data_IF_464344982734
#
_entry.id   IF_464344982734
#
_cell.length_a   1.000
_cell.length_b   1.000
_cell.length_c   1.000
_cell.angle_alpha   90.00
_cell.angle_beta   90.00
_cell.angle_gamma   90.00
#
_symmetry.space_group_name_H-M   'P 1'
#
loop_
_entity.id
_entity.type
_entity.pdbx_description
1 polymer ?
#
# COMPACT_ATOMS: atom_id res chain seq x y z
N UNK A 1 18.40 6.71 6.91
CA UNK A 1 18.77 6.58 5.49
C UNK A 1 18.64 7.93 4.68
N UNK A 2 19.53 8.02 3.49
CA UNK A 2 20.06 9.01 2.77
C UNK A 2 18.90 9.04 2.33
N UNK A 3 17.21 9.81 1.62
CA UNK A 3 16.44 9.96 0.65
C UNK A 3 16.71 10.31 -0.82
N UNK A 4 15.69 9.61 -2.14
CA UNK A 4 16.31 9.33 -3.14
C UNK A 4 15.32 10.39 -3.31
N UNK A 5 15.17 11.57 -4.40
CA UNK A 5 14.89 12.54 -4.98
C UNK A 5 14.06 11.82 -5.69
N UNK A 6 12.99 12.39 -6.44
CA UNK A 6 12.03 11.72 -7.41
C UNK A 6 11.77 12.74 -8.74
N UNK A 7 12.43 12.14 -9.96
CA UNK A 7 12.24 13.27 -11.01
C UNK A 7 10.85 13.63 -11.52
N UNK A 8 9.49 14.24 -11.61
CA UNK A 8 8.76 14.10 -12.10
C UNK A 8 8.21 15.23 -13.35
N UNK A 9 7.49 14.80 -14.56
CA UNK A 9 6.90 15.87 -15.59
C UNK A 9 5.75 16.79 -15.64
N UNK A 10 5.72 17.60 -16.01
CA UNK A 10 4.76 18.87 -16.06
C UNK A 10 4.59 19.00 -17.42
N UNK A 11 3.90 18.98 -18.53
CA UNK A 11 2.43 17.62 -18.17
C UNK A 11 3.34 16.35 -17.85
N UNK A 12 2.73 15.39 -16.78
CA UNK A 12 3.53 13.80 -16.96
C UNK A 12 3.11 13.06 -17.77
N UNK A 13 3.68 13.32 -19.11
CA UNK A 13 4.33 12.43 -20.42
C UNK A 13 5.73 12.22 -20.61
N UNK A 14 5.66 10.66 -20.47
CA UNK A 14 6.85 10.49 -20.95
C UNK A 14 7.39 10.55 -22.12
N UNK A 15 6.37 10.73 -23.41
CA UNK A 15 6.45 11.14 -24.60
C UNK A 15 5.83 12.71 -25.40
N UNK A 16 6.36 13.72 -26.05
CA UNK A 16 6.29 14.83 -26.22
C UNK A 16 6.52 15.05 -27.82
N UNK A 17 6.13 15.77 -28.83
CA UNK A 17 6.74 16.40 -29.63
C UNK A 17 7.46 17.60 -29.85
N UNK A 18 8.17 17.58 -31.02
CA UNK A 18 9.24 18.81 -30.93
C UNK A 18 8.29 19.92 -30.71
N UNK A 19 9.03 20.97 -30.41
CA UNK A 19 8.39 22.52 -30.11
C UNK A 19 7.32 22.21 -29.04
N UNK A 20 7.01 21.35 -28.44
CA UNK A 20 6.06 21.52 -27.11
C UNK A 20 6.93 21.66 -25.75
N UNK A 21 6.58 22.48 -24.92
CA UNK A 21 7.04 22.49 -23.46
C UNK A 21 6.54 21.32 -22.70
N UNK A 22 7.77 21.68 -21.73
CA UNK A 22 7.29 20.51 -20.21
C UNK A 22 8.58 21.21 -19.19
N UNK A 23 8.07 21.05 -18.21
CA UNK A 23 8.90 21.39 -16.68
C UNK A 23 9.23 19.95 -16.11
N UNK A 24 10.51 19.82 -16.07
CA UNK A 24 10.82 18.92 -15.17
C UNK A 24 11.32 18.97 -14.06
N UNK A 25 11.39 18.81 -13.10
CA UNK A 25 11.08 18.84 -11.77
C UNK A 25 11.88 17.80 -10.50
N UNK A 26 12.43 18.32 -9.72
CA UNK A 26 13.14 17.46 -8.30
C UNK A 26 12.47 17.60 -7.37
N UNK A 27 11.83 16.46 -7.16
CA UNK A 27 11.25 16.32 -5.57
C UNK A 27 11.77 15.58 -4.43
N UNK A 28 11.75 16.32 -3.54
CA UNK A 28 12.22 15.31 -2.26
C UNK A 28 11.43 15.63 -0.92
N UNK A 29 11.00 14.66 -0.78
CA UNK A 29 9.82 14.31 0.52
C UNK A 29 10.00 15.00 1.80
N UNK A 30 11.43 15.22 1.81
CA UNK A 30 11.84 16.41 3.54
C UNK A 30 12.64 17.23 2.79
N UNK A 31 12.36 18.39 2.05
CA UNK A 31 13.01 19.70 1.24
C UNK A 31 13.11 20.74 3.00
N UNK A 32 14.38 20.48 3.59
CA UNK A 32 14.91 21.58 4.96
C UNK A 32 14.38 22.89 3.93
N UNK A 33 14.16 23.73 4.32
CA UNK A 33 13.99 25.25 4.76
C UNK A 33 15.12 26.00 3.90
N UNK A 34 15.75 25.24 3.47
CA UNK A 34 17.50 25.96 2.79
C UNK A 34 17.51 25.96 1.40
N UNK A 35 18.26 26.99 0.87
CA UNK A 35 18.72 27.07 -0.46
C UNK A 35 19.54 25.77 -0.92
N UNK A 36 18.62 24.96 -1.02
CA UNK A 36 18.98 23.65 -2.07
C UNK A 36 19.64 23.38 -3.11
N UNK A 37 21.05 23.43 -3.27
CA UNK A 37 21.64 23.10 -4.86
C UNK A 37 20.75 21.59 -5.65
N UNK A 38 20.93 21.50 -6.71
CA UNK A 38 20.25 20.32 -7.62
C UNK A 38 21.49 20.29 -8.64
N UNK A 39 21.31 18.83 -9.07
CA UNK A 39 22.38 18.77 -9.79
C UNK A 39 21.40 17.78 -10.73
N UNK A 40 21.75 18.22 -11.79
CA UNK A 40 20.59 17.70 -13.09
C UNK A 40 21.71 16.69 -14.12
N UNK A 41 21.45 15.39 -14.51
CA UNK A 41 21.45 14.76 -15.54
C UNK A 41 20.71 14.24 -16.24
N UNK A 42 21.52 14.21 -18.10
CA UNK A 42 20.36 13.61 -18.95
C UNK A 42 21.48 12.87 -19.37
N UNK A 43 21.43 11.37 -19.56
CA UNK A 43 22.07 9.94 -19.86
C UNK A 43 23.24 9.87 -19.23
N UNK A 44 23.07 10.36 -18.01
CA UNK A 44 24.67 10.60 -17.13
C UNK A 44 25.85 11.73 -17.42
N UNK A 45 25.22 13.00 -17.86
CA UNK A 45 25.78 14.29 -18.47
C UNK A 45 25.40 15.26 -17.60
N UNK A 46 26.32 15.98 -16.60
CA UNK A 46 25.82 17.03 -16.17
C UNK A 46 24.62 18.03 -16.59
N UNK A 47 23.64 18.47 -16.28
CA UNK A 47 23.03 19.43 -17.02
C UNK A 47 23.64 21.05 -16.68
N UNK A 48 23.81 22.34 -17.16
CA UNK A 48 24.01 23.39 -16.70
C UNK A 48 23.02 24.10 -15.94
N UNK A 49 22.41 23.21 -15.01
CA UNK A 49 21.44 24.53 -14.19
C UNK A 49 21.51 24.11 -12.80
N UNK A 50 21.37 24.18 -11.50
CA UNK A 50 21.37 24.11 -10.03
C UNK A 50 20.22 24.38 -9.62
N UNK A 51 18.85 25.00 -10.12
CA UNK A 51 17.42 24.70 -9.88
C UNK A 51 16.73 23.53 -9.42
N UNK A 52 15.39 23.32 -8.63
CA UNK A 52 14.85 22.47 -8.67
C UNK A 52 14.06 21.78 -9.59
N UNK A 53 14.00 22.98 -10.53
CA UNK A 53 12.87 22.83 -11.75
C UNK A 53 13.73 23.06 -12.87
N UNK A 54 13.47 23.22 -14.16
CA UNK A 54 13.69 23.78 -15.10
C UNK A 54 12.78 23.43 -16.64
N UNK A 55 12.56 24.25 -17.40
CA UNK A 55 11.27 24.25 -18.41
C UNK A 55 12.13 24.02 -19.67
N UNK A 56 12.21 23.24 -20.33
CA UNK A 56 11.90 22.89 -21.72
C UNK A 56 11.13 23.71 -22.83
N UNK A 57 11.87 24.83 -22.77
CA UNK A 57 10.47 25.91 -23.62
C UNK A 57 9.51 24.86 -25.27
N UNK A 58 11.17 24.47 -25.78
CA UNK A 58 10.60 24.24 -27.35
C UNK A 58 11.37 23.12 -27.69
N UNK A 59 10.92 22.02 -27.02
CA UNK A 59 11.59 20.83 -27.31
C UNK A 59 12.64 19.84 -28.24
N UNK A 60 13.30 19.78 -28.26
CA UNK A 60 14.70 18.95 -29.61
C UNK A 60 14.30 17.61 -29.43
N UNK A 61 14.98 16.99 -30.48
CA UNK A 61 15.34 15.57 -30.35
C UNK A 61 16.54 15.80 -29.74
N UNK A 62 17.53 16.75 -29.02
CA UNK A 62 18.59 16.82 -27.83
C UNK A 62 18.21 16.76 -27.06
N UNK A 63 17.08 17.17 -26.64
CA UNK A 63 16.23 17.05 -25.23
C UNK A 63 15.89 15.55 -24.87
N UNK A 64 15.95 14.83 -26.05
CA UNK A 64 15.60 13.36 -25.33
C UNK A 64 16.53 12.68 -24.34
N UNK A 65 16.60 11.88 -24.04
CA UNK A 65 17.59 10.81 -22.43
C UNK A 65 16.90 10.59 -21.76
N UNK A 66 17.49 10.19 -20.70
CA UNK A 66 17.07 10.07 -19.53
C UNK A 66 17.67 10.85 -18.07
N UNK A 67 16.52 11.15 -17.42
CA UNK A 67 16.59 12.19 -16.67
C UNK A 67 17.15 11.70 -15.23
N UNK A 68 17.68 12.31 -14.85
CA UNK A 68 18.16 12.08 -13.04
C UNK A 68 18.50 13.21 -12.35
N UNK A 69 18.21 13.37 -11.18
CA UNK A 69 18.27 14.35 -10.35
C UNK A 69 19.00 14.17 -8.68
N UNK A 70 19.84 14.82 -8.15
CA UNK A 70 19.98 14.34 -6.84
C UNK A 70 20.29 16.49 -6.10
N UNK A 71 20.28 15.90 -4.63
CA UNK A 71 21.04 17.55 -4.39
C UNK A 71 21.82 16.82 -3.32
N UNK A 72 22.88 17.97 -2.66
CA UNK A 72 24.05 17.46 -1.90
C UNK A 72 24.35 16.51 -1.20
N UNK A 73 22.85 16.02 -0.83
CA UNK A 73 22.72 15.61 0.59
C UNK A 73 22.00 14.40 -0.04
N UNK A 74 21.09 13.85 -1.24
CA UNK A 74 21.16 12.82 -1.53
C UNK A 74 21.45 11.55 -2.50
N UNK A 75 20.75 10.55 -2.42
CA UNK A 75 21.56 9.77 -3.66
C UNK A 75 20.53 10.15 -4.71
N UNK A 76 21.38 9.65 -6.12
CA UNK A 76 21.33 9.90 -7.21
C UNK A 76 19.49 9.51 -7.32
N UNK A 77 18.59 9.97 -7.91
CA UNK A 77 17.40 9.70 -8.24
C UNK A 77 16.97 8.17 -9.39
N UNK A 78 15.96 7.62 -9.63
CA UNK A 78 15.41 7.00 -10.32
C UNK A 78 15.75 8.07 -11.65
N UNK A 79 15.60 6.91 -13.16
CA UNK A 79 15.93 7.18 -13.90
C UNK A 79 14.62 7.56 -14.53
N UNK A 80 14.43 8.89 -15.35
CA UNK A 80 12.73 9.17 -15.76
C UNK A 80 13.01 9.26 -17.39
N UNK A 81 12.90 8.42 -18.33
CA UNK A 81 13.13 8.55 -19.55
C UNK A 81 12.03 9.67 -20.17
N UNK A 82 12.47 10.84 -21.32
CA UNK A 82 12.04 11.63 -21.85
C UNK A 82 12.20 11.18 -23.28
N UNK A 83 11.13 11.33 -24.26
CA UNK A 83 11.05 10.88 -25.89
C UNK A 83 10.28 12.19 -26.05
N UNK A 84 11.35 12.96 -27.44
CA UNK A 84 11.03 13.63 -27.96
C UNK A 84 10.70 12.85 -29.74
N UNK A 85 9.47 13.52 -30.29
CA UNK A 85 9.02 12.99 -31.94
C UNK A 85 8.56 14.17 -32.91
N UNK A 86 8.87 14.03 -34.07
CA UNK A 86 8.36 14.51 -35.13
C UNK A 86 7.04 13.68 -35.66
N UNK A 87 6.57 12.60 -35.16
CA UNK A 87 5.83 11.64 -35.75
C UNK A 87 4.41 12.66 -36.00
N UNK A 88 3.24 12.07 -36.50
CA UNK A 88 1.94 13.18 -36.67
C UNK A 88 0.98 12.85 -35.36
N UNK A 89 1.03 11.64 -34.58
CA UNK A 89 0.53 11.42 -33.35
C UNK A 89 1.18 10.17 -32.42
N UNK A 90 1.07 10.37 -31.07
CA UNK A 90 1.72 9.24 -30.32
C UNK A 90 0.78 8.85 -29.29
N UNK A 91 0.86 8.04 -28.41
CA UNK A 91 0.23 7.42 -27.06
C UNK A 91 0.38 7.97 -26.00
N UNK A 92 0.74 9.28 -25.45
CA UNK A 92 1.71 9.67 -24.48
C UNK A 92 0.33 8.78 -23.25
N UNK A 93 1.68 8.34 -22.28
CA UNK A 93 1.70 7.85 -21.14
C UNK A 93 2.70 8.16 -19.88
N UNK A 94 2.00 7.96 -19.07
CA UNK A 94 3.02 8.41 -17.81
C UNK A 94 4.44 7.85 -17.88
N UNK A 95 5.73 8.66 -17.74
CA UNK A 95 6.60 7.93 -17.16
C UNK A 95 6.80 6.52 -16.52
N UNK A 96 6.27 6.53 -15.46
CA UNK A 96 6.17 5.56 -14.66
C UNK A 96 4.73 5.34 -13.41
N UNK A 97 4.39 4.22 -13.66
CA UNK A 97 3.15 3.73 -12.67
C UNK A 97 3.34 3.10 -11.70
N UNK A 98 3.02 3.25 -10.65
CA UNK A 98 3.12 1.95 -9.30
C UNK A 98 1.63 1.52 -9.19
N UNK A 99 1.16 0.29 -8.69
CA UNK A 99 -0.24 -0.32 -8.05
C UNK A 99 -0.88 1.12 -7.05
N UNK A 100 -2.03 1.38 -7.41
CA UNK A 100 -3.25 2.52 -6.94
C UNK A 100 -2.48 3.41 -7.34
N UNK A 101 -1.85 3.94 -8.31
CA UNK A 101 -1.28 5.22 -8.71
C UNK A 101 -2.88 5.38 -9.77
N UNK A 102 -3.04 6.39 -10.30
CA UNK A 102 -4.43 7.19 -11.25
C UNK A 102 -4.24 7.00 -12.17
N UNK A 103 -3.93 5.84 -13.35
CA UNK A 103 -3.42 6.01 -14.44
C UNK A 103 -4.38 7.05 -15.23
N UNK A 104 -3.70 7.80 -16.58
CA UNK A 104 -4.29 8.39 -17.55
C UNK A 104 -3.38 8.32 -18.63
N UNK A 105 -4.62 8.40 -19.92
CA UNK A 105 -3.52 8.35 -21.38
C UNK A 105 -4.56 9.09 -22.21
N UNK A 106 -2.99 9.32 -22.99
CA UNK A 106 -4.02 10.59 -23.92
C UNK A 106 -3.26 10.40 -25.35
N UNK A 107 -4.33 10.47 -26.26
CA UNK A 107 -4.26 10.38 -27.63
C UNK A 107 -3.64 11.48 -28.06
N UNK A 108 -2.49 11.84 -28.51
CA UNK A 108 -2.66 13.08 -28.49
C UNK A 108 -1.48 13.72 -30.31
N UNK A 109 -2.07 14.39 -31.15
CA UNK A 109 -1.83 14.36 -32.41
C UNK A 109 -1.63 15.97 -32.75
N UNK A 110 -0.92 16.34 -33.82
CA UNK A 110 -0.64 17.83 -34.24
C UNK A 110 -1.80 18.54 -34.78
N UNK A 111 -1.47 19.62 -34.30
CA UNK A 111 -2.84 20.66 -34.57
C UNK A 111 -3.34 20.56 -36.13
N UNK A 112 -4.48 20.56 -36.54
CA UNK A 112 -5.08 20.33 -37.64
C UNK A 112 -5.41 18.73 -37.91
N UNK A 113 -5.15 17.44 -37.06
CA UNK A 113 -5.96 17.00 -37.73
C UNK A 113 -7.26 16.96 -37.06
N UNK A 114 -8.78 16.96 -38.27
CA UNK A 114 -9.28 17.22 -38.09
C UNK A 114 -10.05 15.68 -37.10
N UNK A 115 -11.01 15.86 -36.13
CA UNK A 115 -11.13 14.53 -35.18
C UNK A 115 -12.53 14.67 -34.79
N UNK A 116 -13.07 12.79 -34.93
CA UNK A 116 -14.24 12.88 -34.48
C UNK A 116 -14.63 12.23 -33.18
N UNK A 117 -14.10 10.91 -33.73
CA UNK A 117 -13.60 10.09 -31.94
C UNK A 117 -12.81 9.71 -32.41
N UNK A 118 -11.78 9.43 -30.64
CA UNK A 118 -10.87 8.51 -30.20
C UNK A 118 -11.49 7.07 -29.65
N UNK A 119 -10.55 6.03 -30.41
CA UNK A 119 -10.72 4.71 -29.33
C UNK A 119 -9.72 4.59 -28.87
N UNK A 120 -9.57 3.86 -27.59
CA UNK A 120 -8.53 3.45 -26.83
C UNK A 120 -8.94 1.96 -27.21
N UNK A 121 -7.60 0.77 -27.00
CA UNK A 121 -7.72 -0.36 -26.93
C UNK A 121 -6.74 -0.48 -25.77
N UNK A 122 -6.77 -1.70 -25.18
CA UNK A 122 -5.73 -2.72 -24.48
C UNK A 122 -5.98 -4.17 -25.22
N UNK A 123 -5.12 -4.49 -25.21
CA UNK A 123 -4.36 -5.19 -26.16
C UNK A 123 -5.57 -5.26 -27.68
N UNK A 124 -6.42 -6.25 -28.08
CA UNK A 124 -7.47 -5.65 -29.07
C UNK A 124 -9.13 -5.68 -28.45
N UNK A 125 -8.79 -5.44 -27.28
CA UNK A 125 -9.84 -5.22 -26.25
C UNK A 125 -10.24 -3.17 -26.55
N UNK A 126 -11.16 -2.92 -27.20
CA UNK A 126 -12.04 -1.82 -27.00
C UNK A 126 -12.01 -1.02 -25.44
N UNK A 127 -11.54 -0.08 -24.88
CA UNK A 127 -12.07 0.38 -23.33
C UNK A 127 -12.46 1.58 -23.52
N UNK A 128 -12.41 2.37 -24.20
CA UNK A 128 -13.44 3.59 -24.60
C UNK A 128 -13.09 3.75 -26.30
N UNK A 129 -14.77 4.55 -26.15
CA UNK A 129 -14.84 5.27 -27.41
C UNK A 129 -15.42 6.06 -27.18
N UNK A 130 -14.89 7.40 -27.45
CA UNK A 130 -15.29 8.97 -27.09
C UNK A 130 -14.78 10.23 -27.92
N UNK A 131 -15.18 11.53 -27.97
CA UNK A 131 -14.73 12.93 -28.56
C UNK A 131 -13.58 12.94 -27.64
N UNK A 132 -13.41 12.47 -26.51
CA UNK A 132 -12.30 12.89 -25.92
C UNK A 132 -10.85 11.80 -26.14
N UNK A 133 -9.71 12.91 -26.02
CA UNK A 133 -8.48 11.96 -26.42
C UNK A 133 -8.11 11.44 -25.03
N UNK A 134 -8.61 12.18 -24.16
CA UNK A 134 -8.37 11.75 -22.77
C UNK A 134 -8.78 10.11 -22.43
N UNK A 135 -7.91 9.19 -21.79
CA UNK A 135 -8.59 7.75 -21.16
C UNK A 135 -8.25 8.23 -19.87
N UNK A 136 -8.94 7.84 -19.04
CA UNK A 136 -8.95 7.79 -17.34
C UNK A 136 -9.22 6.42 -16.73
N UNK A 137 -8.40 5.79 -16.42
CA UNK A 137 -8.49 4.35 -15.61
C UNK A 137 -8.76 4.35 -14.08
N UNK A 138 -8.71 5.48 -13.61
CA UNK A 138 -8.87 6.16 -11.89
C UNK A 138 -7.21 5.14 -11.54
N UNK A 139 -7.44 4.43 -10.29
CA UNK A 139 -6.37 3.93 -9.46
C UNK A 139 -6.30 2.16 -9.92
N UNK A 140 -5.28 1.75 -10.30
CA UNK A 140 -4.76 0.80 -11.41
C UNK A 140 -4.25 -0.41 -10.44
N UNK A 141 -4.84 -1.31 -11.14
CA UNK A 141 -3.59 -2.80 -10.16
C UNK A 141 -2.18 -3.24 -11.31
N UNK A 142 -1.68 -4.23 -10.72
CA UNK A 142 -0.75 -4.60 -11.64
C UNK A 142 -0.85 -5.37 -13.11
N UNK A 143 -2.62 -6.07 -13.69
CA UNK A 143 -3.05 -6.93 -14.01
C UNK A 143 -3.43 -5.49 -15.46
N UNK A 144 -3.24 -4.05 -14.98
CA UNK A 144 -3.18 -3.31 -16.21
C UNK A 144 -2.31 -2.63 -17.10
N UNK A 145 -1.10 -3.59 -16.68
CA UNK A 145 -0.15 -3.50 -17.44
C UNK A 145 0.32 -4.29 -18.60
N UNK A 146 0.26 -3.77 -20.30
CA UNK A 146 -0.18 -4.74 -21.05
C UNK A 146 0.31 -3.54 -22.38
N UNK A 147 -0.02 -3.64 -23.25
CA UNK A 147 0.18 -2.82 -24.70
C UNK A 147 -1.21 -2.38 -24.90
N UNK A 148 -1.20 -0.90 -25.01
CA UNK A 148 -2.36 -0.06 -25.19
C UNK A 148 -2.18 0.30 -26.54
N UNK A 149 -3.30 0.70 -27.45
CA UNK A 149 -3.32 1.36 -28.36
C UNK A 149 -4.73 2.27 -28.82
N UNK A 150 -4.09 3.43 -28.98
CA UNK A 150 -5.28 4.41 -29.75
C UNK A 150 -5.50 4.80 -31.03
N UNK A 151 -6.70 5.27 -31.58
CA UNK A 151 -6.71 5.53 -33.06
C UNK A 151 -7.65 6.44 -33.00
N UNK A 152 -7.32 7.60 -33.73
CA UNK A 152 -8.27 8.71 -34.41
C UNK A 152 -8.86 8.40 -35.57
N UNK A 153 -10.10 8.26 -35.66
CA UNK A 153 -10.93 8.03 -36.89
C UNK A 153 -11.29 9.57 -36.51
N UNK A 154 -11.51 9.95 -38.08
CA UNK A 154 -11.58 11.35 -39.02
C UNK A 154 -12.70 10.59 -40.79
N UNK A 155 -13.04 11.29 -41.09
CA UNK A 155 -14.01 11.18 -42.04
C UNK A 155 -12.93 11.16 -43.51
N UNK A 156 -12.15 11.65 -43.54
CA UNK A 156 -11.32 12.27 -44.48
C UNK A 156 -10.24 11.18 -44.68
N UNK A 157 -9.77 10.95 -43.44
CA UNK A 157 -8.44 9.67 -43.62
C UNK A 157 -8.83 8.17 -44.14
N UNK A 158 -8.54 7.66 -45.03
CA UNK A 158 -9.08 6.06 -45.51
C UNK A 158 -8.39 5.41 -44.24
N UNK A 159 -7.37 5.84 -43.48
CA UNK A 159 -6.30 4.86 -42.58
C UNK A 159 -6.37 5.31 -41.63
N UNK A 160 -6.88 4.80 -40.50
CA UNK A 160 -7.24 5.23 -38.69
C UNK A 160 -5.60 5.22 -38.67
N UNK A 161 -5.10 6.04 -38.30
CA UNK A 161 -3.61 5.97 -37.52
C UNK A 161 -3.56 5.56 -36.39
N UNK A 162 -2.82 4.52 -35.75
CA UNK A 162 -2.74 3.88 -34.32
C UNK A 162 -1.50 3.73 -33.80
N UNK A 163 -1.79 4.23 -33.15
CA UNK A 163 -0.47 4.50 -31.69
C UNK A 163 -0.45 3.51 -30.67
N UNK A 164 0.71 3.27 -30.07
CA UNK A 164 0.58 2.20 -29.49
C UNK A 164 1.68 2.64 -28.31
N UNK A 165 1.95 1.80 -27.04
CA UNK A 165 2.61 1.96 -26.19
C UNK A 165 2.61 1.02 -25.27
N UNK A 166 3.57 0.28 -24.56
CA UNK A 166 3.36 -0.71 -23.26
C UNK A 166 3.62 0.54 -22.38
N UNK A 167 2.41 0.12 -21.05
CA UNK A 167 2.63 0.25 -19.75
C UNK A 167 2.87 -0.79 -19.09
N UNK A 168 3.83 -0.70 -18.08
CA UNK A 168 4.51 -1.50 -17.09
C UNK A 168 3.70 -0.95 -15.48
N UNK A 169 2.87 -1.35 -15.12
CA UNK A 169 2.34 -1.14 -13.87
C UNK A 169 3.56 -1.64 -12.92
N UNK A 170 4.33 -1.15 -11.76
CA UNK A 170 5.28 -1.88 -10.93
C UNK A 170 4.49 -1.64 -9.50
N UNK A 171 4.57 -3.26 -8.69
CA UNK A 171 4.33 -3.42 -7.58
C UNK A 171 4.97 -2.38 -6.35
N UNK A 172 3.80 -1.40 -5.58
CA UNK A 172 4.01 -0.75 -4.53
C UNK A 172 4.62 -1.70 -3.33
N UNK A 173 3.85 -2.75 -3.33
CA UNK A 173 4.90 -3.25 -1.92
C UNK A 173 4.45 -4.94 -2.32
N UNK A 174 5.35 -5.69 -1.77
CA UNK A 174 5.06 -7.29 -1.52
C UNK A 174 3.93 -7.81 -0.95
N UNK A 175 3.38 -9.35 -1.32
CA UNK A 175 2.52 -9.60 -0.46
C UNK A 175 2.85 -10.00 1.03
N UNK A 176 2.21 -9.47 1.84
CA UNK A 176 2.70 -9.16 3.09
C UNK A 176 2.95 -10.56 3.71
N UNK A 177 3.80 -11.10 5.01
CA UNK A 177 3.93 -12.21 5.59
C UNK A 177 3.95 -12.22 7.01
N UNK A 178 3.18 -13.45 7.51
CA UNK A 178 3.24 -13.55 9.17
C UNK A 178 4.65 -13.83 9.59
N UNK A 179 5.59 -13.08 10.24
CA UNK A 179 6.72 -13.36 11.27
C UNK A 179 6.13 -13.59 12.86
N UNK A 180 6.63 -14.93 13.63
CA UNK A 180 6.00 -14.87 14.41
C UNK A 180 7.69 -14.65 15.36
N UNK A 181 7.93 -14.40 16.47
CA UNK A 181 8.90 -13.74 17.56
C UNK A 181 8.07 -14.53 19.14
N UNK A 182 8.42 -14.81 20.06
CA UNK A 182 9.56 -16.31 19.68
C UNK A 182 8.63 -17.16 19.04
N UNK A 183 9.33 -18.56 18.38
CA UNK A 183 8.76 -19.28 17.79
C UNK A 183 9.30 -20.43 18.32
N UNK A 184 9.06 -21.43 18.87
CA UNK A 184 7.83 -22.07 19.08
C UNK A 184 7.48 -20.63 20.32
N UNK A 185 5.92 -20.71 20.46
CA UNK A 185 5.72 -19.99 21.91
C UNK A 185 5.11 -20.96 22.53
N UNK A 186 5.15 -20.46 24.25
CA UNK A 186 4.97 -21.45 24.91
C UNK A 186 4.16 -20.34 25.85
N UNK A 187 3.36 -21.29 27.07
CA UNK A 187 1.78 -20.45 27.72
C UNK A 187 2.71 -19.42 28.56
N UNK A 188 2.10 -18.26 28.51
CA UNK A 188 2.97 -16.90 29.81
C UNK A 188 3.94 -16.26 28.80
N UNK A 189 4.47 -16.31 27.57
CA UNK A 189 5.32 -15.75 26.52
C UNK A 189 4.66 -14.38 26.40
N UNK A 190 5.73 -13.41 26.18
CA UNK A 190 5.33 -12.12 25.28
C UNK A 190 5.68 -12.44 23.48
N UNK A 191 4.48 -12.78 23.05
CA UNK A 191 4.17 -12.85 21.52
C UNK A 191 4.32 -11.85 20.68
N UNK A 192 4.90 -12.26 19.45
CA UNK A 192 4.71 -10.40 18.85
C UNK A 192 5.00 -11.42 17.41
N UNK A 193 3.47 -11.14 16.55
CA UNK A 193 3.69 -11.28 15.22
C UNK A 193 3.38 -10.04 14.29
N UNK A 194 5.02 -10.32 13.46
CA UNK A 194 4.91 -9.18 12.22
C UNK A 194 4.26 -9.56 11.01
N UNK A 195 3.67 -8.41 10.45
CA UNK A 195 3.82 -8.33 9.22
C UNK A 195 4.38 -7.73 8.27
N UNK A 196 5.36 -8.71 7.88
CA UNK A 196 6.37 -8.26 6.88
C UNK A 196 6.24 -8.21 5.49
N UNK A 197 6.52 -6.66 5.05
CA UNK A 197 6.17 -6.63 3.71
C UNK A 197 7.24 -5.38 3.00
N UNK A 198 8.21 -5.73 1.91
CA UNK A 198 8.54 -4.40 1.35
C UNK A 198 8.05 -3.53 0.20
N UNK A 199 8.45 -2.49 0.63
CA UNK A 199 7.97 -1.19 -0.42
C UNK A 199 8.46 -0.99 -1.46
N UNK A 200 8.06 -0.92 -2.20
CA UNK A 200 9.11 -0.42 -3.75
C UNK A 200 10.03 0.84 -3.42
N UNK A 201 11.50 0.69 -4.15
CA UNK A 201 12.53 1.68 -3.48
C UNK A 201 12.14 2.78 -4.32
N UNK A 202 11.21 2.61 -5.41
CA UNK A 202 10.52 4.16 -5.65
C UNK A 202 9.45 4.69 -5.15
N UNK A 203 9.23 4.26 -4.16
CA UNK A 203 7.94 4.91 -2.88
C UNK A 203 7.93 4.33 -1.71
N UNK A 204 9.97 4.77 -0.88
CA UNK A 204 10.05 4.35 0.13
C UNK A 204 9.47 5.43 0.90
N UNK A 205 8.63 6.21 0.52
CA UNK A 205 8.21 7.33 1.89
C UNK A 205 6.48 6.97 1.68
N UNK A 206 5.98 5.85 0.97
CA UNK A 206 4.80 5.86 0.51
C UNK A 206 4.72 5.41 2.57
N UNK A 207 3.16 5.74 3.60
CA UNK A 207 2.89 5.40 4.63
C UNK A 207 2.08 4.28 4.19
N UNK A 208 1.85 2.84 4.90
CA UNK A 208 1.14 1.94 5.05
C UNK A 208 0.45 1.18 6.56
N UNK A 209 -0.54 1.57 6.34
CA UNK A 209 -1.63 0.59 7.41
C UNK A 209 -1.32 -0.61 7.92
N UNK A 210 -2.04 -1.50 8.80
CA UNK A 210 -1.47 -2.60 8.92
C UNK A 210 -2.78 -3.18 10.19
N UNK A 211 -3.61 -4.07 9.59
CA UNK A 211 -4.33 -4.75 10.63
C UNK A 211 -4.10 -6.58 10.52
N UNK A 212 -4.56 -7.21 12.17
CA UNK A 212 -4.62 -8.61 12.13
C UNK A 212 -6.10 -8.97 12.44
N UNK A 213 -5.66 -10.48 12.28
CA UNK A 213 -7.10 -10.92 12.24
C UNK A 213 -6.75 -12.05 12.91
N UNK A 214 -7.45 -12.65 13.56
CA UNK A 214 -7.68 -14.10 14.44
C UNK A 214 -8.51 -14.42 14.04
N UNK A 215 -8.71 -15.92 13.88
CA UNK A 215 -9.49 -17.23 13.21
C UNK A 215 -11.24 -15.97 12.08
N UNK A 216 -10.57 -15.16 11.38
CA UNK A 216 -11.47 -14.12 10.97
C UNK A 216 -12.01 -13.10 11.25
N UNK A 217 -11.66 -12.84 12.59
CA UNK A 217 -11.95 -11.72 13.63
C UNK A 217 -10.98 -10.45 13.46
N UNK A 218 -11.27 -9.84 13.73
CA UNK A 218 -10.64 -8.43 13.93
C UNK A 218 -9.80 -7.91 15.09
N UNK A 219 -8.53 -8.28 15.42
CA UNK A 219 -7.95 -8.53 17.67
C UNK A 219 -7.16 -6.79 16.89
N UNK A 220 -6.57 -6.26 15.75
CA UNK A 220 -5.99 -4.80 15.38
C UNK A 220 -6.10 -4.23 14.50
N UNK A 221 -7.29 -3.18 14.50
CA UNK A 221 -7.19 -2.44 13.21
C UNK A 221 -6.45 -1.80 13.00
N UNK A 222 -6.81 -1.00 11.06
CA UNK A 222 -5.29 -0.52 10.46
C UNK A 222 -4.89 0.77 11.45
N UNK A 223 -3.62 0.55 11.54
CA UNK A 223 -3.29 1.57 12.05
C UNK A 223 -1.37 1.31 11.67
N UNK A 224 -0.50 2.61 11.94
CA UNK A 224 1.27 2.63 11.20
C UNK A 224 1.61 0.98 12.03
N UNK A 225 1.61 0.43 12.91
CA UNK A 225 2.17 -0.60 13.44
C UNK A 225 1.83 -1.91 13.02
N UNK A 226 3.19 -2.14 12.55
CA UNK A 226 3.56 -3.48 11.37
C UNK A 226 3.55 -4.85 12.52
N UNK A 227 3.32 -4.64 13.89
CA UNK A 227 3.10 -5.57 14.66
C UNK A 227 2.30 -5.58 15.27
N UNK A 228 1.77 -6.83 15.95
CA UNK A 228 0.75 -6.97 17.19
C UNK A 228 0.98 -8.01 18.10
N UNK A 229 0.75 -7.43 19.29
CA UNK A 229 1.79 -8.08 20.60
C UNK A 229 0.92 -8.80 21.20
N UNK A 230 0.73 -9.74 21.54
CA UNK A 230 -0.03 -10.72 22.90
C UNK A 230 0.95 -10.84 23.91
N UNK A 231 0.63 -9.86 25.15
CA UNK A 231 1.95 -10.27 26.45
C UNK A 231 2.02 -11.34 26.98
N UNK A 232 0.60 -11.84 27.30
CA UNK A 232 1.01 -13.20 27.90
C UNK A 232 0.15 -14.29 27.32
N UNK A 233 0.70 -14.70 26.40
CA UNK A 233 0.00 -15.65 25.42
C UNK A 233 -0.45 -17.59 26.30
N UNK A 234 -2.47 -17.30 26.02
CA UNK A 234 -2.99 -18.31 26.46
C UNK A 234 -3.15 -19.42 25.34
N UNK A 235 -3.38 -20.80 25.91
CA UNK A 235 -4.26 -21.58 24.98
C UNK A 235 -5.15 -21.47 24.21
N UNK A 236 -6.11 -20.21 24.48
CA UNK A 236 -7.14 -20.06 23.32
C UNK A 236 -6.53 -18.85 22.40
N UNK A 237 -5.55 -17.95 22.77
CA UNK A 237 -4.85 -17.62 21.80
C UNK A 237 -4.11 -18.39 19.92
N UNK A 238 -4.62 -20.10 20.25
CA UNK A 238 -3.88 -20.14 18.98
C UNK A 238 -5.05 -20.71 18.02
N UNK A 239 -4.43 -20.24 17.17
CA UNK A 239 -5.96 -20.33 15.97
C UNK A 239 -5.14 -19.67 14.63
N UNK A 240 -5.57 -19.35 13.54
CA UNK A 240 -5.23 -19.00 12.03
C UNK A 240 -5.01 -17.58 12.49
N UNK A 241 -4.07 -16.75 12.22
CA UNK A 241 -3.95 -15.68 11.69
C UNK A 241 -3.52 -15.34 10.46
N UNK A 242 -3.96 -14.11 10.01
CA UNK A 242 -3.95 -13.13 8.86
C UNK A 242 -3.34 -11.81 8.81
N UNK A 243 -2.76 -11.09 8.19
CA UNK A 243 -2.49 -10.19 8.26
C UNK A 243 -2.63 -9.08 6.80
N UNK A 244 -3.10 -7.73 7.18
CA UNK A 244 -3.43 -6.94 6.07
C UNK A 244 -2.85 -5.33 5.83
N UNK A 245 -2.63 -5.43 4.55
CA UNK A 245 -1.51 -3.95 4.63
C UNK A 245 -2.64 -3.11 3.23
N UNK A 246 -2.45 -2.08 3.34
CA UNK A 246 -3.15 -1.06 2.55
C UNK A 246 -2.08 0.19 2.66
N UNK A 247 -2.35 1.20 1.86
CA UNK A 247 -2.42 2.65 1.80
C UNK A 247 -3.61 3.39 2.75
N UNK A 248 -3.12 4.66 3.03
CA UNK A 248 -3.89 5.37 3.81
C UNK A 248 -5.38 5.67 3.19
N UNK A 249 -5.43 5.66 1.67
CA UNK A 249 -6.30 6.09 0.88
C UNK A 249 -7.40 4.64 0.61
N UNK A 250 -6.57 3.30 0.55
CA UNK A 250 -7.48 2.47 0.46
C UNK A 250 -7.27 1.88 -0.95
N UNK A 251 -6.31 2.77 -1.74
CA UNK A 251 -6.16 2.40 -3.27
C UNK A 251 -5.87 1.39 -3.33
N UNK A 252 -4.18 0.56 -2.96
CA UNK A 252 -4.24 -0.61 -2.48
C UNK A 252 -4.35 -1.29 -1.47
N UNK A 253 -4.56 -2.49 -1.40
CA UNK A 253 -4.80 -3.11 -0.23
C UNK A 253 -4.55 -4.82 -0.61
N UNK A 254 -3.33 -5.38 0.25
CA UNK A 254 -3.18 -7.26 0.06
C UNK A 254 -3.20 -7.44 1.57
N UNK A 255 -3.25 -8.73 1.64
CA UNK A 255 -3.82 -9.73 2.91
C UNK A 255 -2.33 -10.74 2.54
N UNK A 256 -2.05 -11.45 3.72
CA UNK A 256 -1.44 -12.73 3.77
C UNK A 256 -1.61 -13.87 3.66
N UNK A 257 -0.79 -14.84 3.61
CA UNK A 257 -1.15 -16.10 3.67
C UNK A 257 -1.63 -16.13 5.06
N UNK A 258 -2.56 -17.41 5.45
CA UNK A 258 -2.58 -17.76 6.69
C UNK A 258 -1.60 -18.69 7.59
N UNK A 259 -1.25 -18.09 8.30
CA UNK A 259 -0.13 -18.56 9.82
C UNK A 259 -0.87 -19.38 10.66
N UNK A 260 -0.86 -20.69 10.80
CA UNK A 260 -1.48 -21.09 12.22
C UNK A 260 -0.29 -21.39 13.29
N UNK A 261 -0.87 -20.73 14.44
CA UNK A 261 0.08 -20.20 15.23
C UNK A 261 -0.64 -21.43 16.36
N UNK A 262 0.18 -21.82 17.30
CA UNK A 262 -0.29 -22.94 18.47
C UNK A 262 0.83 -22.50 19.47
N UNK A 263 -0.11 -22.53 20.29
CA UNK A 263 0.82 -22.08 22.23
C UNK A 263 0.99 -23.48 22.44
N UNK A 264 2.44 -23.20 22.76
CA UNK A 264 2.30 -24.66 24.00
C UNK A 264 2.07 -24.66 25.63
N UNK A 265 0.95 -25.74 25.94
CA UNK A 265 1.14 -25.17 27.63
C UNK A 265 2.52 -25.22 28.27
N UNK A 266 2.34 -24.81 29.61
CA UNK A 266 3.71 -24.89 30.15
C UNK A 266 3.72 -26.67 30.97
N UNK A 267 4.67 -27.33 29.78
CA UNK A 267 4.75 -28.87 30.76
C UNK A 267 5.05 -28.57 32.17
N UNK A 268 3.78 -29.25 33.05
CA UNK A 268 4.45 -29.42 34.17
C UNK A 268 6.13 -30.09 34.54
N UNK A 269 6.72 -29.29 35.83
CA UNK A 269 7.29 -29.98 35.77
C UNK A 269 7.54 -31.29 36.26
N UNK A 270 8.59 -32.63 36.07
CA UNK A 270 8.61 -33.85 36.46
C UNK A 270 8.78 -34.08 37.73
N UNK A 271 7.36 -34.05 38.45
CA UNK A 271 7.21 -34.46 39.68
C UNK A 271 6.12 -33.82 40.56
N UNK A 272 4.68 -33.50 39.77
CA UNK A 272 3.16 -32.65 39.91
C UNK A 272 2.72 -33.95 39.89
N UNK A 273 2.99 -35.21 41.06
CA UNK A 273 1.75 -36.24 41.00
C UNK A 273 0.50 -35.51 41.06
N UNK A 274 -0.86 -34.79 40.39
CA UNK A 274 -2.04 -35.05 40.87
C UNK A 274 -2.73 -35.61 41.65
N UNK A 275 -2.99 -35.68 43.53
CA UNK A 275 -3.94 -36.47 43.66
C UNK A 275 -5.00 -36.66 43.66
N UNK A 276 -5.26 -37.95 42.47
CA UNK A 276 -6.64 -37.72 42.48
C UNK A 276 -7.63 -38.23 43.43
N UNK A 277 -8.84 -37.86 43.04
CA UNK A 277 -9.80 -37.95 44.31
C UNK A 277 -10.30 -39.26 43.88
N UNK A 278 -10.28 -40.40 45.23
CA UNK A 278 -10.60 -41.43 45.13
C UNK A 278 -11.95 -41.42 45.43
N UNK A 279 -12.94 -41.80 44.30
CA UNK A 279 -13.75 -41.75 44.64
C UNK A 279 -14.12 -43.52 45.04
N UNK A 280 -14.71 -43.23 47.05
CA UNK A 280 -15.32 -44.48 47.18
C UNK A 280 -16.62 -44.51 47.41
N UNK A 281 -17.42 -45.71 46.50
CA UNK A 281 -18.79 -45.83 47.00
C UNK A 281 -18.42 -46.73 48.02
N UNK A 282 -20.42 -46.85 48.77
CA UNK A 282 -21.02 -47.39 49.66
C UNK A 282 -20.17 -48.05 50.70
N UNK A 283 -20.85 -47.75 52.00
CA UNK A 283 -22.36 -48.74 52.35
C UNK A 283 -22.38 -47.78 54.16
N UNK A 284 -23.79 -47.97 54.52
CA UNK A 284 -24.20 -47.11 55.55
C UNK A 284 -24.69 -48.40 56.48
N UNK A 285 -25.34 -48.18 58.05
CA UNK A 285 -25.62 -46.63 58.54
C UNK A 285 -25.43 -46.92 60.21
N UNK A 286 -25.63 -45.48 60.52
CA UNK A 286 -25.18 -45.26 61.89
C UNK A 286 -25.74 -43.82 62.64
N UNK A 287 -26.89 -43.92 63.73
CA UNK A 287 -28.01 -43.39 63.88
C UNK A 287 -27.43 -41.91 64.80
N UNK A 288 -28.21 -40.76 65.11
CA UNK A 288 -28.47 -39.84 65.48
C UNK A 288 -27.43 -39.18 66.23
N UNK A 289 -27.30 -37.84 66.09
CA UNK A 289 -28.13 -36.31 67.13
C UNK A 289 -27.78 -35.13 66.45
N UNK A 290 -29.06 -34.38 66.24
CA UNK A 290 -29.07 -32.93 66.54
C UNK A 290 -29.67 -32.61 68.06
N UNK A 291 -29.45 -31.31 68.04
CA UNK A 291 -29.27 -30.18 68.39
C UNK A 291 -29.08 -28.43 68.83
N UNK A 292 -28.69 -27.85 68.98
CA UNK A 292 -29.68 -26.79 68.11
C UNK A 292 -29.27 -24.84 67.84
N UNK A 293 -29.87 -24.15 67.01
CA UNK A 293 -29.16 -23.06 66.62
C UNK A 293 -28.98 -22.21 67.97
N UNK A 294 -28.15 -20.97 68.00
CA UNK A 294 -28.79 -19.79 67.97
C UNK A 294 -27.78 -18.78 67.62
N UNK A 295 -28.94 -17.22 67.47
CA UNK A 295 -28.52 -16.08 66.43
C UNK A 295 -27.92 -14.77 67.36
N UNK A 296 -27.49 -14.65 67.07
CA UNK A 296 -27.07 -12.96 66.85
C UNK A 296 -26.61 -11.99 66.13
N UNK A 297 -27.50 -10.95 65.40
CA UNK A 297 -27.26 -9.77 64.84
C UNK A 297 -26.85 -8.71 65.69
N UNK A 298 -26.42 -7.43 65.09
CA UNK A 298 -27.56 -6.81 64.49
C UNK A 298 -26.89 -5.43 63.35
N UNK A 299 -27.84 -5.15 62.45
CA UNK A 299 -28.42 -3.47 61.97
C UNK A 299 -27.00 -2.80 60.71
N UNK A 300 -27.34 -2.35 59.93
CA UNK A 300 -27.33 -1.06 59.45
C UNK A 300 -29.15 -0.88 59.10
N UNK A 301 -28.74 0.24 58.59
CA UNK A 301 -29.93 1.46 58.37
C UNK A 301 -29.97 1.66 56.94
N UNK A 302 -31.13 2.37 56.42
CA UNK A 302 -31.21 2.12 55.06
C UNK A 302 -31.87 3.42 53.94
N UNK A 303 -31.72 3.03 52.66
CA UNK A 303 -32.54 4.00 51.72
C UNK A 303 -32.34 5.52 51.32
N UNK A 304 -32.22 5.46 50.20
CA UNK A 304 -33.11 6.33 49.19
C UNK A 304 -32.16 6.68 48.00
N UNK A 305 -32.56 6.74 46.29
CA UNK A 305 -33.60 6.66 45.84
C UNK A 305 -33.67 7.68 44.95
N UNK A 306 -33.23 7.83 43.44
CA UNK A 306 -33.19 9.30 42.95
C UNK A 306 -33.78 8.59 41.52
N UNK A 307 -34.59 8.32 40.63
CA UNK A 307 -34.95 8.24 39.43
C UNK A 307 -35.32 9.27 38.59
N UNK A 308 -35.48 9.70 37.01
CA UNK A 308 -34.45 10.14 36.21
C UNK A 308 -34.98 11.50 35.85
N UNK A 309 -34.04 12.39 35.14
CA UNK A 309 -34.90 13.57 34.28
C UNK A 309 -34.85 13.89 33.10
N UNK A 310 -35.52 13.75 32.37
CA UNK A 310 -35.55 14.75 30.90
C UNK A 310 -34.95 15.50 30.25
N UNK A 311 -34.09 15.83 29.21
CA UNK A 311 -34.39 16.32 28.09
C UNK A 311 -33.57 16.37 26.75
#
# INVERSE_FOLDING_TARGET
ATVRPVVSLAPNWSMIFRRESLTVSCDLASAPQGNQSYYWYRDNQLLPTNQQNFTIQSASMFDRGNYQCRTSTSKRSAAVRLDVTDDYAILQTPPSVHEGDFLSLRCHSWAGYYEEYTVFYKGEEMIQNSTSDLLSMGAVAINASGLYKCTKKSHFFYRPAQYKATISVLELFSAPQIKLSPNPVTEGDHMTITCDTELSPHRETTELQFAFYRNGHNVQGFNSSNQYGVPSAQLEDSGNYTCEVQTPTGSVRKRSGMAHIHIQGRNPPPGYKTEGAIVGEDSAPGVLELPPDWFRGPYLPPYQGISPSTE
#
